data_IF_531236224329
#
_entry.id   IF_531236224329
#
_cell.length_a   1.000
_cell.length_b   1.000
_cell.length_c   1.000
_cell.angle_alpha   90.00
_cell.angle_beta   90.00
_cell.angle_gamma   90.00
#
_symmetry.space_group_name_H-M   'P 1'
#
loop_
_entity.id
_entity.type
_entity.pdbx_description
1 polymer ?
#
# COMPACT_ATOMS: atom_id res chain seq x y z
N UNK A 1 -0.68 -11.21 3.00
CA UNK A 1 -0.14 -10.01 4.01
C UNK A 1 0.81 -9.68 3.14
N UNK A 2 1.35 -7.85 3.10
CA UNK A 2 2.13 -7.40 1.51
C UNK A 2 3.18 -6.94 2.43
N UNK A 3 3.91 -7.24 1.76
CA UNK A 3 5.11 -6.51 2.77
C UNK A 3 5.85 -4.84 2.10
N UNK A 4 6.53 -4.04 2.53
CA UNK A 4 6.50 -2.71 2.38
C UNK A 4 7.41 -2.07 2.64
N UNK A 5 8.37 -1.47 2.00
CA UNK A 5 9.88 -0.68 1.82
C UNK A 5 9.71 0.76 2.59
N UNK A 6 10.24 1.02 3.53
CA UNK A 6 10.27 2.58 4.10
C UNK A 6 11.64 2.87 3.96
N UNK A 7 11.74 4.03 2.95
CA UNK A 7 13.31 4.24 3.57
C UNK A 7 13.25 6.39 3.56
N UNK A 8 14.18 6.48 4.88
CA UNK A 8 13.62 7.98 4.93
C UNK A 8 15.03 8.03 6.14
N UNK A 9 14.95 9.38 6.75
CA UNK A 9 16.08 8.97 7.93
C UNK A 9 15.55 8.84 9.56
N UNK A 10 16.85 7.77 10.20
CA UNK A 10 16.18 7.05 11.87
C UNK A 10 15.31 8.14 12.30
N UNK A 11 15.30 9.34 12.22
CA UNK A 11 14.66 9.88 13.11
C UNK A 11 13.25 9.96 13.23
N UNK A 12 12.63 10.20 10.95
CA UNK A 12 11.49 9.76 11.06
C UNK A 12 10.97 8.40 10.68
N UNK A 13 11.68 7.45 10.49
CA UNK A 13 11.01 6.26 10.71
C UNK A 13 10.76 5.81 12.26
N UNK A 14 11.56 6.47 13.05
CA UNK A 14 11.35 6.10 14.21
C UNK A 14 10.05 6.78 14.66
N UNK A 15 10.17 7.95 14.45
CA UNK A 15 8.70 9.19 14.64
C UNK A 15 7.06 8.20 14.15
N UNK A 16 7.70 7.04 12.91
CA UNK A 16 6.18 7.58 12.45
C UNK A 16 5.17 6.23 12.81
N UNK A 17 3.99 6.15 12.72
CA UNK A 17 2.89 5.51 13.33
C UNK A 17 2.33 4.82 12.00
N UNK A 18 2.85 3.53 11.78
CA UNK A 18 2.42 2.54 11.41
C UNK A 18 0.35 2.64 10.66
N UNK A 19 -0.09 3.10 11.45
CA UNK A 19 -1.22 2.63 11.82
C UNK A 19 -2.05 3.98 10.94
N UNK A 20 -1.42 4.99 10.48
CA UNK A 20 -1.39 6.17 9.34
C UNK A 20 -1.17 5.30 8.12
N UNK A 21 -1.10 4.63 7.95
CA UNK A 21 -0.48 4.19 6.76
C UNK A 21 -1.57 2.99 5.86
N UNK A 22 -2.06 3.99 4.46
CA UNK A 22 -3.14 2.43 3.97
C UNK A 22 -2.53 2.43 2.88
N UNK A 23 -2.80 1.19 2.66
CA UNK A 23 -2.59 0.24 1.47
C UNK A 23 -3.62 -0.63 1.32
N UNK A 24 -4.40 0.03 -0.06
CA UNK A 24 -5.77 -0.55 -0.67
C UNK A 24 -5.69 -0.74 -2.29
N UNK A 25 -6.71 -1.40 -2.37
CA UNK A 25 -7.24 -1.56 -4.07
C UNK A 25 -8.35 -1.26 -3.84
N UNK A 26 -8.32 -0.37 -5.06
CA UNK A 26 -10.35 0.20 -5.22
C UNK A 26 -11.11 -0.98 -6.39
N UNK A 27 -11.44 -1.27 -5.98
CA UNK A 27 -12.53 -2.58 -6.39
C UNK A 27 -14.07 -2.39 -6.87
N UNK A 28 -14.45 -0.63 -6.44
CA UNK A 28 -15.99 -0.77 -6.79
C UNK A 28 -16.27 -0.67 -8.24
N UNK A 29 -15.37 -0.76 -9.26
CA UNK A 29 -15.96 -0.54 -10.48
C UNK A 29 -15.74 -2.04 -11.39
N UNK A 30 -15.68 -3.24 -10.27
CA UNK A 30 -15.20 -4.49 -10.94
C UNK A 30 -16.19 -5.11 -10.73
N UNK A 31 -16.41 -6.21 -11.97
CA UNK A 31 -17.66 -7.14 -12.18
C UNK A 31 -16.75 -8.63 -11.67
N UNK A 32 -17.75 -9.46 -10.79
CA UNK A 32 -17.49 -10.93 -10.85
C UNK A 32 -15.81 -11.53 -11.34
N UNK A 33 -15.09 -11.96 -10.75
CA UNK A 33 -14.24 -12.70 -11.90
C UNK A 33 -13.02 -12.36 -11.20
N UNK A 34 -11.78 -13.20 -11.84
CA UNK A 34 -10.03 -12.69 -11.58
C UNK A 34 -9.37 -11.55 -11.79
N UNK A 35 -9.03 -10.57 -11.25
CA UNK A 35 -8.70 -9.05 -11.49
C UNK A 35 -7.48 -9.06 -11.22
N UNK A 36 -6.41 -8.50 -12.00
CA UNK A 36 -5.07 -8.31 -11.43
C UNK A 36 -4.91 -6.59 -11.48
N UNK A 37 -4.82 -6.07 -10.17
CA UNK A 37 -4.94 -4.74 -9.13
C UNK A 37 -3.81 -4.17 -9.10
N UNK A 38 -3.50 -2.75 -9.26
CA UNK A 38 -2.27 -2.07 -8.69
C UNK A 38 -2.77 -1.75 -7.30
N UNK A 39 -1.58 -1.88 -6.20
CA UNK A 39 -1.61 -1.59 -4.91
C UNK A 39 -1.82 0.03 -4.83
N UNK A 40 -2.66 0.51 -3.80
CA UNK A 40 -2.67 2.61 -3.50
C UNK A 40 -1.87 2.45 -2.49
N UNK A 41 -1.57 3.21 -2.12
CA UNK A 41 -0.61 3.72 -0.84
C UNK A 41 -0.61 5.58 -0.57
N UNK A 42 -1.40 5.09 0.73
CA UNK A 42 -1.93 6.95 0.87
C UNK A 42 -0.98 6.31 2.80
N UNK A 43 -0.11 8.00 3.03
CA UNK A 43 0.73 7.86 3.88
C UNK A 43 0.71 9.58 3.99
N UNK A 44 0.57 9.84 5.64
CA UNK A 44 0.78 11.57 5.81
C UNK A 44 1.96 11.95 6.16
N UNK A 45 3.11 11.14 5.71
CA UNK A 45 4.62 11.08 5.52
C UNK A 45 5.35 11.57 4.30
N UNK A 46 5.45 12.87 3.88
CA UNK A 46 5.49 13.16 2.77
C UNK A 46 7.24 13.18 2.59
N UNK A 47 8.50 13.00 3.50
CA UNK A 47 9.28 12.88 3.45
C UNK A 47 9.73 11.47 3.57
N UNK A 48 9.19 10.47 4.15
CA UNK A 48 9.38 9.28 4.08
C UNK A 48 9.06 8.65 2.16
N UNK A 49 9.96 7.70 1.45
CA UNK A 49 9.93 6.73 0.42
C UNK A 49 9.12 5.47 1.15
N UNK A 50 7.97 5.31 0.81
CA UNK A 50 7.08 3.84 1.30
C UNK A 50 6.17 3.32 -0.12
N UNK A 51 7.08 2.13 -0.28
CA UNK A 51 6.74 1.51 -1.79
C UNK A 51 6.46 0.25 -1.41
N UNK A 52 5.23 -0.40 -1.79
CA UNK A 52 5.12 -1.76 -1.68
C UNK A 52 5.54 -2.67 -2.49
N UNK A 53 6.28 -3.77 -1.91
CA UNK A 53 7.70 -4.93 -2.26
C UNK A 53 6.26 -5.33 -3.75
N UNK A 54 4.98 -5.19 -3.86
CA UNK A 54 4.56 -5.66 -4.72
C UNK A 54 3.62 -4.60 -5.22
N UNK A 55 3.77 -4.21 -7.06
CA UNK A 55 2.88 -3.84 -7.04
C UNK A 55 1.26 -3.51 -7.68
N UNK A 56 1.22 -5.39 -7.58
CA UNK A 56 -0.19 -5.24 -8.13
C UNK A 56 -1.00 -6.54 -7.15
N UNK A 57 -2.12 -7.01 -7.17
CA UNK A 57 -2.40 -8.35 -6.23
C UNK A 57 -3.52 -8.97 -7.42
N UNK A 58 -3.68 -10.22 -7.57
CA UNK A 58 -4.26 -10.79 -8.17
C UNK A 58 -5.52 -11.22 -6.85
N UNK A 59 -6.70 -10.78 -7.32
CA UNK A 59 -8.17 -10.70 -6.27
C UNK A 59 -9.20 -11.33 -7.29
N UNK A 60 -9.93 -12.50 -6.95
CA UNK A 60 -11.26 -12.68 -7.37
C UNK A 60 -12.45 -11.81 -6.32
N UNK A 61 -12.66 -11.74 -7.16
CA UNK A 61 -14.26 -10.73 -7.33
C UNK A 61 -15.68 -12.09 -6.72
N UNK A 62 -16.26 -11.95 -6.09
CA UNK A 62 -17.41 -13.39 -5.59
C UNK A 62 -19.17 -12.20 -5.49
#
# INVERSE_FOLDING_TARGET
VVDVEVSGTQSQIEAMDLSRIRLFIDINRLTEGLHTLPLELTSPYPLLEINPVVDELEVEIK
#
